data_IF_096471160232
#
_entry.id   IF_096471160232
#
_cell.length_a   1.000
_cell.length_b   1.000
_cell.length_c   1.000
_cell.angle_alpha   90.00
_cell.angle_beta   90.00
_cell.angle_gamma   90.00
#
_symmetry.space_group_name_H-M   'P 1'
#
loop_
_entity.id
_entity.type
_entity.pdbx_description
1 polymer ?
#
# COMPACT_ATOMS: atom_id res chain seq x y z
N UNK A 1 10.52 3.56 -9.17
CA UNK A 1 9.63 3.94 -7.69
C UNK A 1 10.40 2.14 -7.38
N UNK A 2 9.60 1.12 -8.10
CA UNK A 2 10.05 -0.27 -7.15
C UNK A 2 11.46 -0.54 -7.44
N UNK A 3 11.90 -0.14 -8.79
CA UNK A 3 13.56 -0.22 -8.53
C UNK A 3 14.52 0.36 -7.70
N UNK A 4 14.10 1.36 -7.39
CA UNK A 4 14.88 2.52 -6.91
C UNK A 4 15.30 1.87 -5.26
N UNK A 5 14.38 1.33 -4.75
CA UNK A 5 13.31 0.44 -3.55
C UNK A 5 13.92 -0.99 -3.62
N UNK A 6 14.19 -1.63 -4.32
CA UNK A 6 14.73 -2.81 -4.74
C UNK A 6 16.78 -2.61 -4.38
N UNK A 7 17.02 -1.29 -4.66
CA UNK A 7 18.35 -1.29 -4.98
C UNK A 7 18.40 -1.01 -3.35
N UNK A 8 17.62 -0.51 -2.74
CA UNK A 8 17.96 0.05 -1.18
C UNK A 8 18.64 -0.96 -0.51
N UNK A 9 18.54 -1.65 -0.34
CA UNK A 9 18.95 -2.66 0.69
C UNK A 9 20.56 -3.42 -0.06
N UNK A 10 20.58 -3.22 -1.33
CA UNK A 10 21.90 -3.28 -1.33
C UNK A 10 23.67 -2.94 -1.53
N UNK A 11 24.49 -3.28 -0.76
CA UNK A 11 25.78 -2.83 -0.48
C UNK A 11 26.05 -2.31 -2.39
N UNK A 12 26.93 -1.19 -2.20
CA UNK A 12 27.22 -0.49 -4.08
C UNK A 12 28.18 -1.68 -4.50
N UNK A 13 27.46 -2.56 -5.11
CA UNK A 13 28.61 -3.57 -6.46
C UNK A 13 27.75 -3.17 -7.52
N UNK A 14 28.73 -3.62 -8.55
CA UNK A 14 28.56 -2.81 -9.88
C UNK A 14 28.03 -3.85 -11.15
N UNK A 15 27.07 -4.81 -10.20
CA UNK A 15 26.34 -5.59 -10.53
C UNK A 15 24.31 -5.76 -10.87
N UNK A 16 24.72 -4.59 -9.36
CA UNK A 16 23.33 -4.41 -8.88
C UNK A 16 22.19 -3.91 -9.72
N UNK A 17 22.32 -3.41 -10.56
CA UNK A 17 21.32 -2.95 -11.66
C UNK A 17 20.28 -4.28 -11.82
N UNK A 18 20.73 -5.22 -12.77
CA UNK A 18 20.15 -5.93 -13.47
C UNK A 18 19.55 -6.95 -12.25
N UNK A 19 20.36 -6.81 -11.35
CA UNK A 19 18.96 -7.47 -9.91
C UNK A 19 18.20 -7.31 -9.15
N UNK A 20 18.56 -5.71 -9.08
CA UNK A 20 16.96 -4.83 -8.84
C UNK A 20 16.14 -4.60 -9.87
N UNK A 21 16.18 -4.62 -10.94
CA UNK A 21 15.23 -4.30 -11.84
C UNK A 21 14.79 -5.95 -12.07
N UNK A 22 14.79 -7.30 -11.95
CA UNK A 22 14.53 -8.31 -11.72
C UNK A 22 13.51 -9.08 -10.84
N UNK A 23 14.26 -8.09 -9.57
CA UNK A 23 13.16 -8.39 -8.34
C UNK A 23 11.79 -6.90 -8.13
N UNK A 24 11.98 -6.04 -8.81
CA UNK A 24 11.35 -5.02 -9.02
C UNK A 24 10.13 -5.65 -10.07
N UNK A 25 10.50 -6.21 -11.21
CA UNK A 25 9.75 -6.52 -12.01
C UNK A 25 8.68 -7.66 -11.44
N UNK A 26 9.28 -8.87 -10.67
CA UNK A 26 8.80 -9.57 -9.53
C UNK A 26 8.00 -9.23 -8.82
N UNK A 27 7.74 -8.25 -7.67
CA UNK A 27 7.58 -7.83 -7.40
C UNK A 27 5.84 -6.81 -7.74
N UNK A 28 6.03 -5.99 -8.65
CA UNK A 28 5.16 -5.32 -9.75
C UNK A 28 4.24 -6.18 -9.90
N UNK A 29 4.58 -7.60 -10.88
CA UNK A 29 4.04 -8.78 -11.33
C UNK A 29 2.81 -9.35 -10.19
N UNK A 30 3.90 -9.68 -8.94
CA UNK A 30 3.20 -10.18 -7.66
C UNK A 30 2.10 -9.46 -6.90
N UNK A 31 2.00 -8.31 -7.12
CA UNK A 31 1.43 -6.79 -6.75
C UNK A 31 -0.04 -6.95 -7.53
N UNK A 32 0.56 -7.22 -8.73
CA UNK A 32 -0.86 -7.04 -9.87
C UNK A 32 -1.82 -8.39 -9.92
N UNK A 33 -1.38 -9.18 -9.58
CA UNK A 33 -2.11 -10.44 -9.25
C UNK A 33 -2.42 -10.67 -8.15
N UNK A 34 -2.35 -9.81 -6.54
CA UNK A 34 -3.14 -9.84 -5.73
C UNK A 34 -4.27 -8.75 -6.05
N UNK A 35 -3.94 -7.48 -6.75
CA UNK A 35 -5.03 -6.73 -6.86
C UNK A 35 -6.66 -6.26 -6.78
N UNK A 36 -7.49 -7.57 -7.19
CA UNK A 36 -8.71 -8.01 -7.15
C UNK A 36 -9.06 -9.15 -6.20
N UNK A 37 -8.03 -9.48 -4.98
CA UNK A 37 -8.40 -9.74 -3.72
C UNK A 37 -7.86 -8.61 -2.75
N UNK A 38 -6.80 -7.39 -3.09
CA UNK A 38 -7.18 -6.05 -1.98
C UNK A 38 -8.31 -5.54 -2.32
N UNK A 39 -8.99 -5.01 -3.81
CA UNK A 39 -10.24 -4.90 -4.02
C UNK A 39 -10.96 -5.36 -3.46
N UNK A 40 -11.26 -6.93 -3.32
CA UNK A 40 -12.14 -6.99 -2.47
C UNK A 40 -12.42 -7.29 -0.97
N UNK A 41 -11.21 -6.46 -0.51
CA UNK A 41 -10.78 -6.56 1.03
C UNK A 41 -11.08 -5.18 1.58
N UNK A 42 -10.72 -3.84 0.61
CA UNK A 42 -11.37 -2.78 0.26
C UNK A 42 -12.73 -2.41 0.51
N UNK A 43 -13.47 -3.30 -0.28
CA UNK A 43 -14.88 -3.15 -0.42
C UNK A 43 -15.44 -3.90 1.07
N UNK A 44 -15.13 -4.62 1.73
CA UNK A 44 -15.39 -5.34 3.26
C UNK A 44 -15.19 -4.10 4.46
N UNK A 45 -13.77 -3.49 3.87
CA UNK A 45 -13.59 -2.02 4.20
C UNK A 45 -14.64 -0.73 4.52
N UNK A 46 -15.00 -0.54 3.14
CA UNK A 46 -16.03 0.68 2.65
C UNK A 46 -17.37 0.04 3.34
N UNK A 47 -17.97 -1.16 3.29
CA UNK A 47 -18.95 -1.68 3.91
C UNK A 47 -18.92 -1.56 5.76
N UNK A 48 -17.85 -2.11 5.94
CA UNK A 48 -17.61 -1.55 7.69
C UNK A 48 -17.87 -0.24 8.08
N UNK A 49 -16.61 0.44 7.11
CA UNK A 49 -17.06 2.22 7.72
C UNK A 49 -18.78 2.33 7.46
N UNK A 50 -19.40 2.08 6.03
CA UNK A 50 -20.96 2.71 6.22
C UNK A 50 -21.64 2.18 7.23
N UNK A 51 -21.48 0.81 7.74
CA UNK A 51 -22.28 0.24 8.85
C UNK A 51 -21.69 0.55 10.57
N UNK A 52 -20.51 1.24 10.11
CA UNK A 52 -20.25 1.89 11.34
C UNK A 52 -20.17 3.32 11.81
N UNK A 53 -20.67 3.89 11.18
CA UNK A 53 -21.08 5.41 11.01
C UNK A 53 -22.22 5.65 10.60
N UNK A 54 -23.63 5.52 11.47
CA UNK A 54 -25.23 5.96 10.90
C UNK A 54 -24.98 7.13 10.73
N UNK A 55 -24.28 8.26 10.13
CA UNK A 55 -24.40 9.43 9.27
C UNK A 55 -24.22 9.26 8.38
N UNK A 56 -23.04 8.26 7.86
CA UNK A 56 -22.50 8.27 6.61
C UNK A 56 -23.63 8.24 5.62
N UNK A 57 -23.85 9.04 4.24
CA UNK A 57 -24.89 8.89 3.05
C UNK A 57 -24.30 8.15 1.92
N UNK A 58 -23.25 7.86 1.93
CA UNK A 58 -23.00 7.13 0.62
C UNK A 58 -21.60 6.28 0.59
N UNK A 59 -21.58 5.62 -0.43
CA UNK A 59 -19.78 4.75 -0.36
C UNK A 59 -19.18 6.15 -0.95
N UNK A 60 -19.41 6.88 -1.74
CA UNK A 60 -18.56 7.90 -2.48
C UNK A 60 -17.82 8.65 -1.31
N UNK A 61 -18.98 9.04 -0.48
CA UNK A 61 -18.55 10.10 0.95
C UNK A 61 -17.12 9.08 1.38
N UNK A 62 -17.44 8.13 2.07
CA UNK A 62 -16.10 7.32 2.93
C UNK A 62 -14.98 7.62 1.59
N UNK A 63 -15.21 7.05 0.30
CA UNK A 63 -13.91 6.63 -0.68
C UNK A 63 -13.24 8.19 -0.84
N UNK A 64 -13.98 9.15 -0.99
CA UNK A 64 -13.24 10.07 -0.69
C UNK A 64 -13.02 11.42 0.16
N UNK A 65 -13.73 11.16 1.52
CA UNK A 65 -13.68 11.81 2.71
C UNK A 65 -13.21 11.43 4.47
N UNK A 66 -13.28 9.59 4.07
CA UNK A 66 -13.02 9.51 5.28
C UNK A 66 -11.38 9.29 5.54
N UNK A 67 -10.74 9.57 6.30
CA UNK A 67 -9.61 9.94 6.49
C UNK A 67 -9.34 8.58 7.19
N UNK A 68 -9.99 7.52 7.52
CA UNK A 68 -9.72 5.95 8.50
C UNK A 68 -9.78 5.19 7.25
N UNK A 69 -10.54 5.40 6.21
CA UNK A 69 -10.45 4.59 4.96
C UNK A 69 -9.35 5.00 4.03
N UNK A 70 -9.39 6.12 3.93
CA UNK A 70 -7.87 6.63 3.11
C UNK A 70 -6.72 5.97 3.57
N UNK A 71 -6.07 5.61 5.53
CA UNK A 71 -5.48 5.37 6.20
C UNK A 71 -5.26 3.96 5.77
N UNK A 72 -6.17 3.02 5.78
CA UNK A 72 -6.58 1.69 5.47
C UNK A 72 -6.07 1.26 4.47
N UNK A 73 -6.74 2.17 3.38
CA UNK A 73 -6.47 2.22 1.38
C UNK A 73 -5.05 1.80 1.55
N UNK A 74 -4.06 3.09 2.00
CA UNK A 74 -2.16 2.99 1.55
C UNK A 74 -2.05 1.75 3.03
N UNK A 75 -2.55 1.73 3.78
CA UNK A 75 -2.03 0.86 4.69
C UNK A 75 -1.70 -0.79 3.70
N UNK A 76 -2.77 -0.96 3.45
CA UNK A 76 -2.96 -2.40 3.04
C UNK A 76 -2.19 -2.61 1.79
N UNK A 77 -2.30 -1.60 0.37
CA UNK A 77 -1.23 -1.39 -0.48
C UNK A 77 -0.01 -1.66 -0.32
N UNK A 78 0.43 -0.90 0.68
CA UNK A 78 1.73 -0.99 1.74
C UNK A 78 2.07 -2.32 2.27
N UNK A 79 1.29 -2.91 2.43
CA UNK A 79 1.61 -4.17 3.02
C UNK A 79 1.65 -5.43 2.28
N UNK A 80 0.69 -5.37 1.06
CA UNK A 80 1.03 -6.28 0.11
C UNK A 80 2.58 -6.48 -0.47
N UNK A 81 3.21 -4.66 -0.57
CA UNK A 81 4.30 -4.74 -1.33
C UNK A 81 5.55 -5.13 -0.09
N UNK A 82 5.37 -5.08 1.31
CA UNK A 82 6.04 -5.62 1.95
C UNK A 82 6.21 -7.05 1.99
N UNK A 83 5.60 -7.71 1.95
CA UNK A 83 4.90 -9.13 1.69
C UNK A 83 5.56 -9.72 0.49
N UNK A 84 5.90 -9.01 -0.67
CA UNK A 84 6.50 -8.77 -1.90
C UNK A 84 8.05 -8.65 -1.63
N UNK A 85 8.73 -8.37 0.02
CA UNK A 85 9.96 -8.42 0.20
C UNK A 85 10.11 -6.74 -0.70
N UNK A 86 9.42 -6.09 -1.25
CA UNK A 86 9.62 -4.03 -1.49
C UNK A 86 10.22 -3.46 -0.05
N UNK A 87 11.44 -3.47 0.33
CA UNK A 87 12.10 -2.51 0.92
C UNK A 87 11.74 -1.00 0.73
N UNK A 88 12.05 -0.12 1.89
CA UNK A 88 11.42 0.99 2.27
C UNK A 88 10.54 1.52 1.76
N UNK A 89 9.97 1.64 0.38
CA UNK A 89 8.47 2.18 0.52
C UNK A 89 7.53 1.89 0.57
N UNK A 90 7.33 0.69 1.26
CA UNK A 90 5.80 0.41 2.37
C UNK A 90 6.04 1.44 3.14
N UNK A 91 7.47 1.77 4.08
CA UNK A 91 7.18 2.52 5.15
C UNK A 91 7.03 4.14 4.52
N UNK A 92 7.26 4.62 3.44
CA UNK A 92 7.51 5.69 3.12
C UNK A 92 5.74 6.01 2.07
N UNK A 93 4.77 5.23 2.48
CA UNK A 93 3.46 5.18 2.37
C UNK A 93 2.77 5.27 3.02
N UNK A 94 2.94 4.32 3.94
CA UNK A 94 2.40 4.87 5.87
C UNK A 94 2.54 5.92 6.21
N UNK A 95 4.06 6.26 6.04
CA UNK A 95 4.24 7.72 6.44
C UNK A 95 3.57 8.86 5.80
N UNK A 96 3.40 8.75 4.75
CA UNK A 96 2.67 9.80 3.88
C UNK A 96 0.76 9.74 4.15
N UNK A 97 0.62 8.48 4.18
CA UNK A 97 -0.83 8.12 5.49
C UNK A 97 -1.04 8.58 6.36
N UNK A 98 0.21 8.50 7.16
CA UNK A 98 -0.07 9.35 8.61
C UNK A 98 0.03 10.37 8.81
N UNK A 99 0.95 11.01 7.64
CA UNK A 99 1.04 12.39 7.31
C UNK A 99 -0.32 13.39 7.11
N UNK A 100 -1.55 12.63 6.09
CA UNK A 100 -2.55 12.97 6.08
C UNK A 100 -3.78 13.12 6.89
N UNK A 101 -3.16 11.83 7.50
CA UNK A 101 -4.58 11.57 8.47
C UNK A 101 -4.76 11.10 9.97
N UNK A 102 -3.52 11.81 10.03
CA UNK A 102 -2.65 11.49 11.80
C UNK A 102 -2.76 9.94 12.10
N UNK A 103 -2.94 9.05 11.37
CA UNK A 103 -3.40 7.35 11.17
C UNK A 103 -2.00 7.13 10.91
N UNK A 104 -1.40 6.70 12.55
CA UNK A 104 0.06 5.66 11.95
C UNK A 104 -0.64 4.22 12.11
N UNK A 105 -0.07 3.76 11.32
CA UNK A 105 -0.54 2.20 11.01
C UNK A 105 1.25 1.80 10.20
N UNK A 106 2.31 0.86 11.09
CA UNK A 106 3.14 0.21 10.43
C UNK A 106 2.63 -0.63 8.94
N UNK A 107 3.26 -0.55 8.02
CA UNK A 107 2.82 -0.99 6.79
C UNK A 107 3.16 -2.95 6.79
#
# INVERSE_FOLDING_TARGET
QVVLAAAFDEPAAADNGAAAERRAEAAVEGFLVRLPALRRLLLLDLTASMEGDPAARSHAEIIFAYPGFEAVTIQRIAHELWNLGVPLLPRIMTELGHSKTGIDIHP
#
